data_IF_352312077356
#
_entry.id   IF_352312077356
#
_cell.length_a   1.000
_cell.length_b   1.000
_cell.length_c   1.000
_cell.angle_alpha   90.00
_cell.angle_beta   90.00
_cell.angle_gamma   90.00
#
_symmetry.space_group_name_H-M   'P 1'
#
loop_
_entity.id
_entity.type
_entity.pdbx_description
1 polymer ?
#
# COMPACT_ATOMS: atom_id res chain seq x y z
N UNK A 1 -11.50 4.07 -23.72
CA UNK A 1 -11.48 2.71 -22.81
C UNK A 1 -12.38 2.70 -21.98
N UNK A 2 -13.03 1.48 -21.44
CA UNK A 2 -14.16 1.58 -20.37
C UNK A 2 -12.80 1.01 -19.19
N UNK A 3 -13.14 1.57 -17.98
CA UNK A 3 -12.84 1.67 -16.53
C UNK A 3 -12.32 0.74 -16.25
N UNK A 4 -11.51 0.06 -15.20
CA UNK A 4 -11.39 -1.63 -15.03
C UNK A 4 -12.46 -1.60 -14.24
N UNK A 5 -13.01 -2.38 -13.85
CA UNK A 5 -13.86 -2.77 -12.45
C UNK A 5 -13.31 -3.14 -11.66
N UNK A 6 -13.44 -2.85 -10.17
CA UNK A 6 -12.81 -3.52 -9.10
C UNK A 6 -14.03 -3.71 -7.41
N UNK A 7 -14.20 -4.28 -6.87
CA UNK A 7 -14.41 -4.81 -5.65
C UNK A 7 -14.03 -4.61 -4.35
N UNK A 8 -14.50 -3.46 -3.50
CA UNK A 8 -13.95 -3.47 -2.17
C UNK A 8 -14.29 -4.40 -0.97
N UNK A 9 -13.62 -5.03 -0.58
CA UNK A 9 -13.97 -6.43 0.52
C UNK A 9 -13.51 -5.63 2.24
N UNK A 10 -14.50 -5.48 2.55
CA UNK A 10 -14.39 -4.84 4.20
C UNK A 10 -14.93 -3.11 4.16
N UNK A 11 -16.10 -3.17 4.63
CA UNK A 11 -16.71 -1.94 4.46
C UNK A 11 -16.18 -0.84 6.07
N UNK A 12 -15.19 -1.10 6.73
CA UNK A 12 -14.27 -0.24 7.51
C UNK A 12 -13.95 0.69 7.07
N UNK A 13 -13.28 1.73 8.09
CA UNK A 13 -12.32 2.96 8.03
C UNK A 13 -11.46 3.26 6.63
N UNK A 14 -11.01 1.82 6.64
CA UNK A 14 -9.89 1.65 4.99
C UNK A 14 -10.97 1.72 3.84
N UNK A 15 -11.45 0.64 3.86
CA UNK A 15 -12.35 0.82 2.47
C UNK A 15 -13.27 1.62 2.32
N UNK A 16 -13.76 2.47 3.36
CA UNK A 16 -14.51 3.55 2.63
C UNK A 16 -13.49 4.45 2.02
N UNK A 17 -12.51 4.58 2.40
CA UNK A 17 -11.57 5.83 2.35
C UNK A 17 -11.36 5.52 0.72
N UNK A 18 -10.85 4.47 1.03
CA UNK A 18 -10.36 3.85 -0.46
C UNK A 18 -11.42 3.85 -1.86
N UNK A 19 -12.72 3.80 -1.42
CA UNK A 19 -13.74 3.85 -1.83
C UNK A 19 -14.19 5.22 -2.65
N UNK A 20 -13.91 6.41 -2.00
CA UNK A 20 -13.69 7.91 -2.42
C UNK A 20 -12.78 7.66 -3.80
N UNK A 21 -11.09 7.34 -3.07
CA UNK A 21 -10.24 7.99 -4.01
C UNK A 21 -10.38 6.81 -5.67
N UNK A 22 -10.79 5.72 -5.26
CA UNK A 22 -11.26 4.83 -6.78
C UNK A 22 -12.65 5.64 -7.16
N UNK A 23 -13.27 6.46 -6.65
CA UNK A 23 -14.42 7.00 -7.40
C UNK A 23 -13.35 8.02 -7.91
N UNK A 24 -12.25 9.21 -7.76
CA UNK A 24 -12.07 10.13 -8.42
C UNK A 24 -10.80 9.62 -9.62
N UNK A 25 -10.58 7.77 -9.44
CA UNK A 25 -9.35 7.33 -10.49
C UNK A 25 -10.29 7.44 -12.09
N UNK A 26 -9.27 8.15 -13.13
CA UNK A 26 -9.36 8.11 -14.29
C UNK A 26 -9.35 6.73 -15.06
N UNK A 27 -8.86 5.48 -14.09
CA UNK A 27 -8.52 4.14 -14.25
C UNK A 27 -9.67 3.36 -14.27
N UNK A 28 -9.87 3.51 -12.48
CA UNK A 28 -10.31 2.23 -11.89
C UNK A 28 -12.22 2.36 -11.64
N UNK A 29 -12.86 1.99 -11.71
CA UNK A 29 -14.16 1.67 -11.39
C UNK A 29 -14.89 0.96 -10.04
N UNK A 30 -15.20 1.54 -9.34
CA UNK A 30 -15.64 0.82 -8.13
C UNK A 30 -16.96 0.00 -7.87
N UNK A 31 -17.06 -0.87 -8.32
CA UNK A 31 -18.56 -1.32 -8.49
C UNK A 31 -19.24 -1.94 -7.14
N UNK A 32 -18.65 -2.60 -6.60
CA UNK A 32 -19.22 -3.21 -5.36
C UNK A 32 -18.12 -2.86 -3.80
N UNK A 33 -18.81 -2.75 -3.06
CA UNK A 33 -18.48 -3.31 -1.72
C UNK A 33 -19.09 -4.45 -0.67
N UNK A 34 -18.43 -5.06 -0.32
CA UNK A 34 -18.91 -6.33 0.45
C UNK A 34 -18.26 -6.02 1.82
N UNK A 35 -19.07 -6.41 2.94
CA UNK A 35 -19.13 -6.39 4.34
C UNK A 35 -19.79 -7.69 4.53
N UNK A 36 -19.44 -7.65 5.91
CA UNK A 36 -20.13 -8.82 6.96
C UNK A 36 -21.46 -8.34 7.72
N UNK A 37 -21.47 -6.88 7.96
CA UNK A 37 -22.42 -6.52 8.64
C UNK A 37 -23.28 -5.55 8.22
N UNK A 38 -24.83 -6.11 8.12
CA UNK A 38 -26.01 -5.06 7.01
C UNK A 38 -26.04 -3.68 7.89
N UNK A 39 -25.45 -3.71 9.25
CA UNK A 39 -25.74 -2.35 9.69
C UNK A 39 -23.96 -1.28 9.32
N UNK A 40 -23.32 -1.84 8.70
CA UNK A 40 -22.22 -0.90 8.21
C UNK A 40 -22.12 0.37 7.65
N UNK A 41 -22.15 1.57 8.59
CA UNK A 41 -21.99 2.81 7.71
C UNK A 41 -21.09 2.83 6.06
N UNK A 42 -20.34 1.82 5.46
CA UNK A 42 -19.76 1.90 4.41
C UNK A 42 -20.31 1.00 3.68
N UNK A 43 -21.62 0.22 3.88
CA UNK A 43 -22.45 -0.47 2.89
C UNK A 43 -23.48 0.92 2.72
N UNK A 44 -23.99 1.18 3.91
CA UNK A 44 -24.73 2.38 3.34
C UNK A 44 -24.40 3.27 2.64
N UNK A 45 -22.97 4.35 2.71
CA UNK A 45 -22.05 4.86 1.56
C UNK A 45 -22.10 4.17 0.53
N UNK A 46 -21.56 3.16 -0.11
CA UNK A 46 -21.21 2.35 -1.28
C UNK A 46 -22.98 2.62 -1.95
N UNK A 47 -23.96 2.18 -1.43
CA UNK A 47 -25.18 2.09 -1.89
C UNK A 47 -25.99 3.14 -2.28
N UNK A 48 -25.84 4.62 -1.40
CA UNK A 48 -25.39 5.88 -1.82
C UNK A 48 -25.04 6.47 -2.95
N UNK A 49 -23.73 5.77 -3.43
CA UNK A 49 -22.65 6.27 -4.34
C UNK A 49 -22.54 5.13 -5.64
N UNK A 50 -24.22 4.48 -5.76
CA UNK A 50 -24.32 3.86 -6.65
C UNK A 50 -23.67 2.38 -6.65
N UNK A 51 -23.12 1.72 -5.65
CA UNK A 51 -22.38 0.21 -5.68
C UNK A 51 -23.45 -0.66 -5.53
N UNK A 52 -23.21 -1.77 -5.97
CA UNK A 52 -23.90 -3.15 -5.88
C UNK A 52 -23.28 -3.46 -3.86
N UNK A 53 -23.85 -4.11 -3.23
CA UNK A 53 -23.51 -4.07 -1.71
C UNK A 53 -23.81 -5.74 -1.60
N UNK A 54 -23.47 -6.16 -0.73
CA UNK A 54 -24.03 -7.08 0.09
C UNK A 54 -23.04 -7.04 1.41
N UNK A 55 -23.57 -7.75 2.51
CA UNK A 55 -23.53 -8.17 3.74
C UNK A 55 -22.78 -9.73 3.98
N UNK A 56 -23.03 -10.27 3.16
CA UNK A 56 -22.59 -11.66 2.96
C UNK A 56 -20.95 -12.09 2.72
N UNK A 57 -20.27 -11.19 3.46
CA UNK A 57 -18.69 -11.52 2.55
C UNK A 57 -18.53 -11.73 1.06
N UNK A 58 -17.61 -12.31 0.73
CA UNK A 58 -16.81 -12.59 -0.24
C UNK A 58 -18.18 -13.63 -1.37
N UNK A 59 -18.71 -14.71 -0.18
CA UNK A 59 -19.35 -15.55 -1.03
C UNK A 59 -20.59 -14.58 -1.54
N UNK A 60 -21.21 -13.50 -1.16
CA UNK A 60 -22.22 -12.78 -1.47
C UNK A 60 -21.94 -11.90 -2.89
N UNK A 61 -20.15 -11.83 -3.23
CA UNK A 61 -19.93 -11.58 -4.65
C UNK A 61 -19.86 -12.46 -5.23
N UNK A 62 -19.26 -13.62 -5.13
CA UNK A 62 -18.43 -14.69 -6.36
C UNK A 62 -19.45 -14.74 -7.26
N UNK A 63 -20.68 -15.39 -7.11
CA UNK A 63 -21.92 -14.88 -8.61
C UNK A 63 -21.82 -14.30 -9.19
N UNK A 64 -21.30 -13.04 -8.98
CA UNK A 64 -21.57 -11.66 -9.93
C UNK A 64 -19.82 -11.26 -10.39
N UNK A 65 -18.82 -11.97 -9.88
CA UNK A 65 -17.80 -11.45 -10.41
C UNK A 65 -17.15 -11.54 -12.11
N UNK A 66 -17.97 -12.34 -13.01
CA UNK A 66 -17.76 -12.49 -14.27
C UNK A 66 -18.67 -12.04 -14.75
N UNK A 67 -19.64 -11.80 -14.30
CA UNK A 67 -20.94 -10.73 -14.71
C UNK A 67 -20.76 -9.43 -14.71
N UNK A 68 -20.31 -8.96 -13.78
CA UNK A 68 -19.70 -7.56 -13.41
C UNK A 68 -18.37 -7.24 -13.89
N UNK A 69 -17.63 -8.51 -14.52
CA UNK A 69 -16.00 -7.98 -15.28
C UNK A 69 -15.26 -7.94 -13.96
N UNK A 70 -15.20 -8.11 -12.74
CA UNK A 70 -14.71 -7.36 -11.81
C UNK A 70 -13.01 -8.21 -11.95
N UNK A 71 -11.80 -7.47 -11.98
CA UNK A 71 -10.92 -7.73 -12.25
C UNK A 71 -9.96 -7.28 -11.71
N UNK A 72 -10.08 -6.20 -10.28
CA UNK A 72 -9.24 -5.99 -8.99
C UNK A 72 -10.40 -6.08 -7.88
N UNK A 73 -9.59 -6.62 -7.19
CA UNK A 73 -10.35 -6.74 -5.85
C UNK A 73 -9.28 -5.91 -4.67
N UNK A 74 -9.86 -5.41 -3.65
CA UNK A 74 -9.17 -4.81 -2.19
C UNK A 74 -9.63 -5.28 -1.28
N UNK A 75 -8.38 -6.18 -0.03
CA UNK A 75 -9.18 -6.34 0.88
C UNK A 75 -8.51 -5.79 2.04
N UNK A 76 -9.62 -5.05 2.72
CA UNK A 76 -9.07 -4.65 3.63
C UNK A 76 -9.82 -5.03 5.04
N UNK A 77 -10.39 -6.43 5.16
CA UNK A 77 -10.82 -7.28 6.34
C UNK A 77 -9.64 -7.53 7.56
N UNK A 78 -9.29 -8.34 7.39
CA UNK A 78 -7.87 -9.15 8.18
C UNK A 78 -7.53 -10.16 7.93
N UNK A 79 -5.81 -10.29 8.26
CA UNK A 79 -5.34 -11.66 7.96
C UNK A 79 -5.88 -12.43 7.85
N UNK A 80 -6.34 -13.18 8.77
CA UNK A 80 -7.10 -14.80 9.31
C UNK A 80 -8.46 -15.23 7.55
N UNK A 81 -8.51 -13.61 6.87
CA UNK A 81 -9.76 -14.07 5.77
C UNK A 81 -9.24 -13.43 4.70
N UNK A 82 -8.39 -12.94 4.57
CA UNK A 82 -7.60 -12.31 3.58
C UNK A 82 -7.22 -13.91 2.36
N UNK A 83 -6.56 -14.91 3.30
CA UNK A 83 -6.50 -16.05 2.52
C UNK A 83 -7.00 -16.54 2.11
N UNK A 84 -8.08 -16.99 2.42
CA UNK A 84 -9.90 -17.97 1.99
C UNK A 84 -10.41 -16.48 0.56
N UNK A 85 -10.28 -15.55 0.62
CA UNK A 85 -10.74 -14.54 -0.44
C UNK A 85 -10.13 -14.52 -1.56
N UNK A 86 -8.52 -14.10 -1.36
CA UNK A 86 -7.63 -14.53 -2.31
C UNK A 86 -7.70 -15.84 -3.10
N UNK A 87 -7.52 -16.60 -1.91
CA UNK A 87 -8.28 -17.62 -3.30
C UNK A 87 -9.19 -18.18 -4.19
N UNK A 88 -10.41 -17.67 -3.66
CA UNK A 88 -11.73 -17.51 -4.28
C UNK A 88 -11.67 -16.39 -5.21
N UNK A 89 -10.97 -15.42 -5.45
CA UNK A 89 -11.17 -14.48 -6.35
C UNK A 89 -10.44 -14.91 -7.21
N UNK A 90 -9.16 -15.20 -7.01
CA UNK A 90 -8.05 -15.18 -7.60
C UNK A 90 -8.22 -16.70 -8.94
N UNK A 91 -8.82 -18.06 -8.34
CA UNK A 91 -9.63 -19.14 -9.21
C UNK A 91 -10.75 -17.98 -10.30
N UNK A 92 -11.32 -16.71 -9.98
CA UNK A 92 -11.84 -16.06 -11.16
C UNK A 92 -10.91 -15.15 -11.73
N UNK A 93 -9.70 -14.67 -11.77
CA UNK A 93 -8.87 -14.16 -12.47
C UNK A 93 -8.89 -12.92 -11.85
N UNK A 94 -9.01 -13.04 -10.68
CA UNK A 94 -9.32 -11.40 -9.79
C UNK A 94 -8.25 -11.08 -9.32
N UNK A 95 -6.84 -9.96 -9.69
CA UNK A 95 -5.99 -9.66 -8.84
C UNK A 95 -6.30 -9.14 -7.53
N UNK A 96 -5.57 -9.47 -6.76
CA UNK A 96 -5.88 -9.06 -5.37
C UNK A 96 -4.65 -8.08 -4.83
N UNK A 97 -5.22 -6.86 -4.08
CA UNK A 97 -4.16 -5.91 -3.19
C UNK A 97 -4.81 -6.05 -1.75
N UNK A 98 -4.04 -6.74 -1.47
CA UNK A 98 -3.93 -6.71 0.18
C UNK A 98 -3.50 -5.71 0.92
N UNK A 99 -4.48 -5.14 1.65
CA UNK A 99 -4.17 -4.02 2.74
C UNK A 99 -4.05 -4.34 4.08
N UNK A 100 -4.57 -6.00 4.40
CA UNK A 100 -4.17 -6.80 5.91
C UNK A 100 -2.70 -7.37 6.07
N UNK A 101 -2.56 -7.83 7.46
CA UNK A 101 -1.28 -7.83 7.37
C UNK A 101 -0.83 -9.56 7.30
N UNK A 102 -1.71 -10.29 5.92
CA UNK A 102 -1.39 -11.62 5.77
C UNK A 102 -0.38 -11.66 5.24
N UNK A 103 0.04 -10.85 4.02
CA UNK A 103 1.54 -11.27 3.50
C UNK A 103 2.13 -12.18 2.59
N UNK A 104 0.55 -13.11 2.00
CA UNK A 104 0.66 -14.09 1.32
C UNK A 104 1.20 -13.74 -0.36
N UNK A 105 1.09 -11.98 -0.63
CA UNK A 105 1.60 -11.97 -2.00
C UNK A 105 3.34 -11.64 -1.42
N UNK A 106 3.83 -11.12 -2.60
CA UNK A 106 4.86 -9.82 -2.44
C UNK A 106 4.71 -8.85 -2.07
N UNK A 107 5.62 -7.98 -1.11
CA UNK A 107 5.51 -7.08 -0.95
C UNK A 107 5.57 -5.88 -1.66
N UNK A 108 4.60 -4.53 -1.83
CA UNK A 108 4.29 -3.75 -2.71
C UNK A 108 4.44 -2.36 -2.31
N UNK A 109 5.28 -1.44 -2.63
CA UNK A 109 5.69 -0.35 -2.02
C UNK A 109 5.79 0.28 -3.62
N UNK A 110 5.06 1.01 -4.28
CA UNK A 110 4.95 1.49 -5.72
C UNK A 110 5.87 2.08 -5.95
N UNK A 111 6.46 3.13 -5.79
CA UNK A 111 7.58 3.85 -6.08
C UNK A 111 8.97 3.02 -5.92
N UNK A 112 8.91 1.90 -5.68
CA UNK A 112 10.19 1.29 -5.41
C UNK A 112 10.01 0.07 -6.01
N UNK A 113 9.38 -0.79 -6.11
CA UNK A 113 9.26 -2.61 -6.80
C UNK A 113 7.89 -3.21 -7.34
N UNK A 114 7.09 -2.01 -7.77
CA UNK A 114 6.36 -1.91 -8.86
C UNK A 114 7.06 -2.15 -9.84
N UNK A 115 7.70 -3.13 -10.68
CA UNK A 115 8.40 -3.45 -11.84
C UNK A 115 7.18 -4.22 -12.75
N UNK A 116 7.61 -4.09 -13.93
CA UNK A 116 6.98 -4.31 -15.08
C UNK A 116 6.87 -5.96 -14.63
N UNK A 117 7.89 -6.64 -14.10
CA UNK A 117 7.69 -8.39 -13.96
C UNK A 117 6.95 -8.55 -12.30
N UNK A 118 6.46 -7.64 -11.68
CA UNK A 118 5.58 -7.94 -10.51
C UNK A 118 3.93 -7.34 -10.54
N UNK A 119 4.15 -6.75 -11.90
CA UNK A 119 2.49 -6.06 -12.32
C UNK A 119 2.07 -7.37 -13.27
N UNK A 120 3.04 -8.11 -13.40
CA UNK A 120 2.77 -9.37 -15.04
C UNK A 120 2.15 -10.37 -13.83
N UNK A 121 3.44 -10.80 -13.25
CA UNK A 121 2.96 -12.09 -12.55
C UNK A 121 2.38 -12.09 -11.23
N UNK A 122 2.28 -11.06 -10.54
CA UNK A 122 1.52 -11.11 -9.13
C UNK A 122 -0.07 -11.25 -8.87
N UNK A 123 -0.75 -12.48 -9.12
CA UNK A 123 -2.17 -12.56 -8.96
C UNK A 123 -2.54 -11.90 -7.36
N UNK A 124 -1.51 -11.26 -6.19
CA UNK A 124 -1.68 -10.90 -4.67
C UNK A 124 -0.62 -10.22 -4.74
N UNK A 125 -0.78 -8.98 -4.38
CA UNK A 125 0.39 -8.08 -3.83
C UNK A 125 -0.32 -7.35 -2.56
N UNK A 126 0.80 -7.34 -1.75
CA UNK A 126 0.60 -7.21 -0.16
C UNK A 126 1.13 -5.35 0.42
N UNK A 127 -0.21 -4.83 0.90
CA UNK A 127 0.36 -3.57 0.53
C UNK A 127 1.47 -3.00 2.09
N UNK A 128 2.38 -3.65 2.50
CA UNK A 128 2.82 -3.76 4.32
C UNK A 128 2.04 -3.36 5.14
N UNK A 129 2.52 -2.31 5.36
CA UNK A 129 1.57 -2.04 6.97
C UNK A 129 2.33 -0.06 6.16
N UNK A 130 0.88 0.53 6.93
CA UNK A 130 0.85 2.39 7.00
C UNK A 130 2.41 2.83 6.96
N UNK A 131 2.75 1.91 8.29
CA UNK A 131 4.64 3.05 8.37
C UNK A 131 5.75 2.30 7.19
N UNK A 132 5.56 0.91 6.73
CA UNK A 132 6.09 0.60 5.56
C UNK A 132 5.49 1.62 4.37
N UNK A 133 4.56 2.11 4.25
CA UNK A 133 4.39 2.82 3.09
C UNK A 133 4.98 3.81 3.14
N UNK A 134 5.13 4.53 4.51
CA UNK A 134 5.74 5.94 4.67
C UNK A 134 6.71 5.85 4.73
N UNK A 135 8.23 4.65 4.74
CA UNK A 135 9.54 4.90 5.14
C UNK A 135 10.03 4.40 4.61
N UNK A 136 9.79 2.87 4.17
CA UNK A 136 10.66 2.02 3.11
C UNK A 136 10.45 2.92 1.35
N UNK A 137 9.77 4.06 0.98
CA UNK A 137 10.79 4.55 0.10
C UNK A 137 11.97 5.27 0.28
N UNK A 138 11.79 5.79 1.87
CA UNK A 138 13.10 6.65 2.13
C UNK A 138 14.20 5.33 2.51
N UNK A 139 13.90 4.04 2.61
CA UNK A 139 14.97 3.35 3.19
C UNK A 139 15.58 2.99 1.46
N UNK A 140 14.81 3.29 0.58
CA UNK A 140 15.34 2.39 -0.86
C UNK A 140 15.60 3.68 -1.81
N UNK A 141 15.21 4.82 -0.94
CA UNK A 141 16.14 6.13 -1.56
C UNK A 141 17.56 6.07 -0.90
N UNK A 142 17.99 6.03 0.20
CA UNK A 142 19.66 5.72 0.58
C UNK A 142 20.35 4.32 0.16
N UNK A 143 19.47 3.33 0.23
CA UNK A 143 19.98 2.42 -0.57
C UNK A 143 20.38 2.29 -2.07
N UNK A 144 19.52 2.88 -2.79
CA UNK A 144 19.85 2.94 -4.22
C UNK A 144 21.02 3.52 -4.88
N UNK A 145 21.91 4.73 -3.63
CA UNK A 145 22.63 5.16 -3.80
C UNK A 145 23.92 4.41 -2.81
N UNK A 146 24.24 3.65 -1.63
CA UNK A 146 25.23 3.01 -1.19
C UNK A 146 24.28 2.27 -0.21
N UNK A 147 24.78 1.03 0.22
CA UNK A 147 25.12 -0.17 0.65
C UNK A 147 24.14 0.24 2.38
N UNK A 148 23.17 -0.22 2.77
CA UNK A 148 22.75 0.17 4.35
C UNK A 148 22.79 -1.19 5.06
N UNK A 149 23.72 -0.94 6.11
CA UNK A 149 23.86 -1.87 6.94
C UNK A 149 22.68 -2.42 7.74
N UNK A 150 21.80 -1.10 7.91
CA UNK A 150 21.26 -1.62 9.16
C UNK A 150 19.73 -0.18 8.95
N UNK A 151 18.40 -0.11 8.57
CA UNK A 151 17.32 0.38 8.53
C UNK A 151 16.29 0.17 9.78
N UNK A 152 15.86 1.21 10.41
CA UNK A 152 15.33 2.02 11.25
C UNK A 152 14.37 2.71 10.96
N UNK A 153 12.77 2.35 11.70
CA UNK A 153 11.72 3.25 11.03
C UNK A 153 11.05 3.25 12.39
N UNK A 154 10.48 4.62 12.69
CA UNK A 154 9.51 4.89 13.65
C UNK A 154 8.49 4.93 13.29
N UNK A 155 7.28 5.04 13.30
CA UNK A 155 5.98 5.20 12.88
C UNK A 155 5.12 5.75 14.23
N UNK A 156 4.84 7.38 14.56
CA UNK A 156 4.23 7.87 15.40
C UNK A 156 2.96 8.61 14.96
N UNK A 157 1.98 7.27 15.52
CA UNK A 157 0.37 7.71 14.79
C UNK A 157 -0.95 8.17 16.21
N UNK A 158 -1.82 9.11 15.66
CA UNK A 158 -2.71 9.20 16.40
C UNK A 158 -3.45 7.94 17.21
N UNK A 159 -3.90 7.80 18.69
CA UNK A 159 -4.61 6.81 19.16
C UNK A 159 -6.04 6.66 18.42
N UNK A 160 -6.72 7.88 18.12
CA UNK A 160 -7.76 7.84 17.10
C UNK A 160 -7.63 7.36 15.60
N UNK A 161 -7.01 7.29 14.93
CA UNK A 161 -6.77 7.02 14.01
C UNK A 161 -6.05 5.17 13.57
N UNK A 162 -6.04 4.65 15.04
CA UNK A 162 -5.72 3.17 15.42
C UNK A 162 -6.65 2.64 15.84
N UNK A 163 -7.30 1.71 14.95
CA UNK A 163 -8.53 0.61 14.89
C UNK A 163 -8.04 -0.68 16.03
N UNK A 164 -9.23 -1.06 16.64
CA UNK A 164 -9.31 -2.22 17.26
C UNK A 164 -8.13 -3.71 16.29
N UNK A 165 -7.93 -3.53 15.01
CA UNK A 165 -7.28 -4.55 13.97
C UNK A 165 -6.04 -4.48 14.13
N UNK A 166 -5.66 -3.41 13.65
CA UNK A 166 -4.24 -2.67 14.90
C UNK A 166 -3.45 -3.10 15.88
N UNK A 167 -4.57 -2.73 16.32
CA UNK A 167 -4.21 -3.09 18.49
C UNK A 167 -3.91 -4.24 18.16
N UNK A 168 -4.35 -5.41 18.06
CA UNK A 168 -4.71 -6.40 18.31
C UNK A 168 -2.92 -7.41 17.49
N UNK A 169 -2.91 -6.43 16.44
CA UNK A 169 -1.59 -7.11 15.75
C UNK A 169 -0.49 -6.40 15.69
N UNK A 170 -0.02 -5.92 16.57
CA UNK A 170 1.08 -4.52 16.92
C UNK A 170 2.58 -5.09 16.44
N UNK A 171 2.58 -6.24 16.98
CA UNK A 171 3.50 -7.54 16.90
C UNK A 171 4.36 -7.67 15.33
N UNK A 172 2.46 -7.89 14.39
CA UNK A 172 2.65 -7.93 13.02
C UNK A 172 3.15 -6.77 12.21
N UNK A 173 2.70 -5.51 12.82
CA UNK A 173 3.23 -4.31 12.42
C UNK A 173 4.67 -4.31 12.45
N UNK A 174 5.29 -4.67 13.39
CA UNK A 174 7.13 -4.46 13.68
C UNK A 174 7.34 -5.36 13.03
N UNK A 175 6.72 -6.89 12.92
CA UNK A 175 7.79 -7.70 11.92
C UNK A 175 7.62 -7.43 10.55
N UNK A 176 6.47 -7.48 10.28
CA UNK A 176 5.99 -7.24 8.55
C UNK A 176 6.90 -5.89 8.13
N UNK A 177 6.60 -5.26 8.96
CA UNK A 177 7.37 -3.61 8.24
C UNK A 177 8.57 -3.61 8.34
N UNK A 178 9.64 -4.30 9.29
CA UNK A 178 10.91 -4.92 9.07
C UNK A 178 11.34 -5.08 8.07
N UNK A 179 10.66 -6.67 8.02
CA UNK A 179 11.40 -7.61 6.87
C UNK A 179 10.78 -6.77 5.20
N UNK A 180 10.49 -5.99 5.03
CA UNK A 180 9.94 -4.79 3.86
C UNK A 180 11.29 -3.57 4.38
N UNK A 181 11.13 -3.28 5.46
CA UNK A 181 12.68 -2.66 5.16
C UNK A 181 13.86 -3.13 4.32
N UNK A 182 14.22 -4.61 4.55
CA UNK A 182 15.08 -5.55 4.57
C UNK A 182 14.54 -6.02 2.93
N UNK A 183 13.75 -6.18 2.63
CA UNK A 183 13.60 -6.85 1.57
C UNK A 183 13.32 -6.19 0.02
N UNK A 184 12.35 -5.10 0.43
CA UNK A 184 12.00 -3.87 -0.43
C UNK A 184 13.01 -2.50 -0.22
N UNK A 185 13.24 -2.12 1.11
CA UNK A 185 13.55 -0.88 1.33
C UNK A 185 15.56 -1.10 0.51
N UNK A 186 15.78 -2.18 0.78
CA UNK A 186 17.53 -2.80 0.74
C UNK A 186 18.08 -2.13 1.96
N UNK A 187 17.96 -2.52 3.16
CA UNK A 187 18.85 -2.38 4.20
C UNK A 187 18.95 -4.13 4.80
N UNK A 188 20.34 -4.24 4.84
CA UNK A 188 20.64 -5.62 4.66
C UNK A 188 19.82 -5.91 6.08
N UNK A 189 19.91 -5.18 7.34
CA UNK A 189 18.58 -5.57 8.74
C UNK A 189 18.37 -4.39 8.74
N UNK A 190 16.52 -4.71 9.00
CA UNK A 190 15.20 -4.14 9.69
C UNK A 190 14.74 -3.93 10.99
N UNK A 191 14.51 -2.68 11.54
CA UNK A 191 13.40 -2.32 12.62
C UNK A 191 12.44 -1.32 12.15
N UNK A 192 11.57 -2.07 12.90
CA UNK A 192 10.10 -1.03 12.83
C UNK A 192 9.68 -0.72 14.48
N UNK A 193 9.47 0.23 14.70
CA UNK A 193 8.72 0.71 15.74
C UNK A 193 7.20 1.52 16.14
N UNK A 194 6.52 1.23 16.33
CA UNK A 194 4.93 1.94 15.98
C UNK A 194 4.76 2.97 17.69
N UNK A 195 4.50 4.00 17.72
CA UNK A 195 4.17 4.74 18.92
C UNK A 195 3.01 4.96 18.59
N UNK A 196 1.54 4.91 19.19
CA UNK A 196 0.39 5.42 19.62
C UNK A 196 0.68 6.25 20.45
N UNK A 197 0.02 7.62 20.43
CA UNK A 197 -0.09 8.97 20.71
C UNK A 197 -1.77 9.06 21.26
N UNK A 198 -2.38 9.87 22.26
CA UNK A 198 -3.82 9.93 22.80
C UNK A 198 -3.68 11.88 22.84
N UNK A 199 -2.49 12.47 22.22
CA UNK A 199 -2.17 13.67 21.92
C UNK A 199 -4.00 14.50 21.52
N UNK A 200 -4.25 15.26 21.90
CA UNK A 200 -5.17 16.42 21.46
C UNK A 200 -4.67 17.48 21.59
N UNK A 201 -5.15 18.42 20.62
CA UNK A 201 -5.64 17.76 18.99
C UNK A 201 -4.70 16.50 18.43
N UNK A 202 -5.69 15.60 18.13
CA UNK A 202 -4.83 14.32 17.40
C UNK A 202 -3.33 14.70 16.29
N UNK A 203 -2.78 14.63 16.56
CA UNK A 203 -1.83 14.80 15.91
C UNK A 203 -1.13 14.33 14.56
N UNK A 204 -1.12 14.92 13.60
CA UNK A 204 -0.38 14.09 12.19
C UNK A 204 0.67 13.29 12.45
N UNK A 205 0.27 12.16 11.67
CA UNK A 205 1.34 10.95 11.40
C UNK A 205 2.56 11.38 11.14
N UNK A 206 3.82 11.16 11.57
CA UNK A 206 4.99 11.01 11.61
C UNK A 206 6.02 10.16 11.22
N UNK A 207 6.86 10.14 10.89
CA UNK A 207 7.34 8.78 10.89
C UNK A 207 9.05 9.07 10.70
N UNK A 208 9.86 8.81 11.49
CA UNK A 208 11.46 8.93 11.12
C UNK A 208 11.99 7.58 10.79
N UNK A 209 13.10 7.95 9.50
CA UNK A 209 13.80 6.77 9.32
C UNK A 209 15.41 7.04 9.50
N UNK A 210 16.28 5.86 9.90
CA UNK A 210 17.17 5.84 9.89
C UNK A 210 18.03 5.09 9.48
N UNK A 211 18.96 5.03 8.26
CA UNK A 211 19.71 4.62 7.82
C UNK A 211 21.00 4.45 8.61
N UNK A 212 21.84 3.27 8.40
CA UNK A 212 23.25 3.24 8.72
C UNK A 212 23.80 2.83 7.36
N UNK A 213 24.61 3.45 6.73
CA UNK A 213 25.18 3.14 5.74
C UNK A 213 26.67 2.22 5.97
N UNK A 214 27.30 1.64 5.06
CA UNK A 214 28.16 0.95 5.38
C UNK A 214 29.63 1.88 5.25
N UNK A 215 29.75 2.69 4.67
CA UNK A 215 30.64 3.34 4.29
C UNK A 215 30.46 5.11 4.48
N UNK A 216 31.16 5.95 4.66
CA UNK A 216 30.69 7.64 4.70
C UNK A 216 29.54 7.99 3.69
N UNK A 217 28.65 8.57 4.06
CA UNK A 217 27.63 8.95 3.07
C UNK A 217 27.87 9.56 1.78
N UNK A 218 27.60 9.86 0.85
CA UNK A 218 27.50 10.70 -0.01
C UNK A 218 26.49 11.33 0.21
N UNK A 219 26.53 12.62 1.03
CA UNK A 219 25.04 13.45 1.32
C UNK A 219 24.67 13.71 0.31
N UNK A 220 25.28 14.66 -0.94
CA UNK A 220 25.03 15.22 -1.98
C UNK A 220 23.91 14.65 -2.91
N UNK A 221 23.99 12.78 -3.12
CA UNK A 221 23.58 11.98 -4.17
C UNK A 221 22.36 12.03 -3.27
N UNK A 222 22.47 11.52 -1.51
CA UNK A 222 21.20 10.90 -0.55
C UNK A 222 20.24 12.27 -0.66
N UNK A 223 20.76 13.31 -0.29
CA UNK A 223 19.50 14.75 -0.85
C UNK A 223 19.09 14.48 -1.78
N UNK A 224 19.76 14.25 -3.21
CA UNK A 224 18.47 14.51 -4.43
C UNK A 224 17.79 13.21 -4.49
N UNK A 225 18.41 12.05 -3.84
CA UNK A 225 17.59 10.56 -4.35
C UNK A 225 16.65 10.78 -3.57
N UNK A 226 16.62 11.08 -2.03
CA UNK A 226 15.40 11.18 -0.97
C UNK A 226 14.48 12.56 -1.51
N UNK A 227 15.06 13.57 -2.12
CA UNK A 227 13.73 14.41 -2.71
C UNK A 227 13.09 13.53 -3.78
N UNK A 228 13.93 12.99 -4.91
CA UNK A 228 13.24 12.64 -6.11
C UNK A 228 12.12 11.50 -5.86
N UNK A 229 12.32 10.47 -4.66
CA UNK A 229 11.42 9.52 -3.85
C UNK A 229 10.41 10.10 -3.66
N UNK A 230 10.65 11.35 -2.29
CA UNK A 230 9.14 11.84 -1.78
C UNK A 230 8.28 12.84 -3.24
N UNK A 231 8.90 12.86 -4.21
CA UNK A 231 8.08 13.45 -5.35
C UNK A 231 7.31 12.38 -5.94
N UNK A 232 8.11 11.36 -5.92
CA UNK A 232 6.90 9.89 -6.04
C UNK A 232 6.20 9.43 -5.34
N UNK A 233 6.10 9.70 -4.21
CA UNK A 233 5.01 9.84 -3.24
C UNK A 233 4.00 10.73 -3.48
N UNK A 234 4.21 11.91 -3.48
CA UNK A 234 3.30 12.71 -3.60
C UNK A 234 2.53 12.49 -4.84
N UNK A 235 2.72 12.04 -6.27
CA UNK A 235 1.96 11.98 -6.64
C UNK A 235 0.54 10.70 -6.43
N UNK A 236 0.77 10.19 -5.70
CA UNK A 236 -0.34 9.39 -4.63
C UNK A 236 -1.00 10.29 -3.11
N UNK A 237 0.24 10.57 -2.54
CA UNK A 237 -0.48 11.62 -0.93
C UNK A 237 0.33 13.04 -1.35
N UNK A 238 -0.68 13.74 -1.75
CA UNK A 238 0.30 15.45 -1.94
C UNK A 238 0.69 15.74 -0.23
N UNK A 239 0.52 15.21 0.90
CA UNK A 239 0.48 15.25 2.19
C UNK A 239 1.96 14.83 2.90
N UNK A 240 2.54 14.26 1.78
CA UNK A 240 3.86 13.10 2.10
C UNK A 240 4.61 14.38 2.38
N UNK A 241 5.71 14.89 3.27
CA UNK A 241 6.49 15.96 3.35
C UNK A 241 7.59 15.92 4.28
N UNK A 242 8.57 16.03 3.77
CA UNK A 242 9.67 16.08 4.79
C UNK A 242 9.65 17.07 5.79
N UNK A 243 9.56 16.98 6.64
CA UNK A 243 9.67 17.95 7.98
C UNK A 243 10.85 18.41 8.22
N UNK A 244 12.04 17.77 8.48
CA UNK A 244 13.61 18.20 8.54
C UNK A 244 14.41 17.05 7.82
N UNK A 245 15.04 17.69 8.03
CA UNK A 245 16.31 16.45 7.16
C UNK A 245 16.47 16.68 5.40
N UNK A 246 16.96 15.48 5.14
CA UNK A 246 17.96 14.64 5.95
C UNK A 246 19.35 14.65 7.05
N UNK A 247 19.22 14.17 7.87
CA UNK A 247 20.50 15.03 9.06
C UNK A 247 21.53 13.99 8.65
N UNK A 248 22.70 13.98 8.62
CA UNK A 248 24.08 13.19 8.74
C UNK A 248 24.76 13.52 9.94
N UNK A 249 24.87 12.36 10.55
CA UNK A 249 25.77 12.18 11.51
C UNK A 249 26.69 10.64 11.67
N UNK A 250 28.01 10.79 11.08
CA UNK A 250 28.74 9.82 10.98
C UNK A 250 28.20 8.70 9.43
N UNK A 251 27.95 8.01 9.44
CA UNK A 251 27.05 7.15 8.49
C UNK A 251 25.78 7.07 9.01
N UNK A 252 25.06 7.51 9.95
CA UNK A 252 23.87 7.45 10.58
C UNK A 252 22.78 8.94 9.25
N UNK A 253 22.53 8.37 8.18
CA UNK A 253 21.37 9.29 7.64
C UNK A 253 19.62 9.29 8.98
N UNK A 254 19.31 10.85 9.03
CA UNK A 254 17.88 10.51 9.57
C UNK A 254 17.06 11.15 8.59
N UNK A 255 16.13 10.95 8.53
CA UNK A 255 14.88 11.61 7.24
C UNK A 255 13.67 11.86 8.20
N UNK A 256 13.23 12.70 8.02
CA UNK A 256 11.57 12.85 9.45
C UNK A 256 10.61 13.63 8.49
N UNK A 257 9.70 12.75 8.43
CA UNK A 257 8.46 12.73 7.35
C UNK A 257 7.37 13.56 8.53
N UNK A 258 6.54 14.24 7.48
CA UNK A 258 4.78 14.19 7.96
C UNK A 258 3.84 13.52 7.30
N UNK A 259 2.60 12.91 7.21
CA UNK A 259 2.00 12.83 6.48
C UNK A 259 0.35 13.04 6.80
N UNK A 260 0.27 14.21 5.75
CA UNK A 260 -1.00 14.65 6.20
C UNK A 260 -2.06 13.83 4.99
N UNK A 261 -3.18 13.17 5.38
CA UNK A 261 -4.02 12.69 4.76
C UNK A 261 -4.93 13.96 3.69
N UNK A 262 -5.88 13.29 2.99
CA UNK A 262 -6.20 14.32 2.19
C UNK A 262 -7.88 14.50 2.59
N UNK A 263 -8.87 13.90 3.68
CA UNK A 263 -9.21 13.92 3.89
C UNK A 263 -10.86 13.73 3.28
N UNK A 264 -10.55 12.74 2.62
CA UNK A 264 -11.65 12.42 1.58
C UNK A 264 -12.47 11.58 2.97
N UNK A 265 -12.47 10.54 3.44
CA UNK A 265 -13.62 10.29 4.53
C UNK A 265 -13.27 10.58 5.97
N UNK A 266 -11.79 10.08 5.91
CA UNK A 266 -10.90 10.15 6.93
C UNK A 266 -10.22 11.52 7.34
N UNK A 267 -10.04 12.20 8.58
CA UNK A 267 -9.75 13.29 9.04
C UNK A 267 -8.42 13.32 8.86
N UNK A 268 -7.61 14.47 8.29
CA UNK A 268 -6.82 15.07 7.91
C UNK A 268 -5.43 14.66 8.72
N UNK A 269 -5.51 14.35 10.02
CA UNK A 269 -4.40 13.16 10.80
C UNK A 269 -4.60 12.12 10.75
N UNK A 270 -5.33 11.47 10.13
CA UNK A 270 -5.64 10.15 10.21
C UNK A 270 -4.38 9.84 8.23
N UNK A 271 -3.32 10.31 8.48
CA UNK A 271 -2.45 10.06 7.23
C UNK A 271 -1.87 8.71 7.19
N UNK A 272 -1.69 8.27 8.20
CA UNK A 272 -1.55 6.65 8.19
C UNK A 272 -2.65 5.75 7.79
N UNK A 273 -3.77 5.88 7.82
CA UNK A 273 -4.78 4.81 6.91
C UNK A 273 -4.71 6.14 5.57
N UNK A 274 -4.45 6.88 5.11
CA UNK A 274 -4.71 8.20 3.71
C UNK A 274 -3.57 7.11 2.72
N UNK A 275 -2.46 7.37 3.20
CA UNK A 275 -1.49 6.55 2.56
C UNK A 275 -1.29 5.69 2.15
N UNK A 276 -2.06 4.28 3.27
CA UNK A 276 -2.19 2.82 2.44
C UNK A 276 -3.36 2.25 1.92
N UNK A 277 -4.27 3.69 1.80
CA UNK A 277 -5.68 3.37 0.88
C UNK A 277 -5.30 4.46 -0.56
N UNK A 278 -3.93 5.44 -0.19
CA UNK A 278 -3.46 6.13 -1.89
C UNK A 278 -2.08 4.80 -2.28
N UNK A 279 -1.40 4.18 -1.57
CA UNK A 279 -0.70 3.41 -2.14
C UNK A 279 -1.42 2.43 -2.48
N UNK A 280 -2.59 1.55 -2.11
CA UNK A 280 -3.08 0.64 -2.62
C UNK A 280 -3.99 0.94 -4.17
N UNK A 281 -4.75 2.04 -3.78
CA UNK A 281 -5.00 2.74 -5.21
C UNK A 281 -4.36 3.00 -6.29
N UNK A 282 -2.68 3.62 -5.84
CA UNK A 282 -1.71 3.60 -6.74
C UNK A 282 -1.18 2.24 -7.50
N UNK A 283 -1.47 1.47 -6.79
CA UNK A 283 -0.78 -0.04 -7.01
C UNK A 283 -2.25 -0.95 -8.37
N UNK A 284 -3.00 -0.64 -8.14
CA UNK A 284 -3.90 -0.90 -9.14
C UNK A 284 -4.40 -0.11 -10.45
N UNK A 285 -4.24 1.03 -10.31
CA UNK A 285 -3.50 2.10 -11.06
C UNK A 285 -2.81 1.51 -12.03
N UNK A 286 -1.70 1.57 -11.66
CA UNK A 286 -0.54 0.77 -12.93
C UNK A 286 -0.59 -0.61 -13.21
N UNK A 287 -1.15 -1.22 -12.12
CA UNK A 287 -2.34 -2.91 -12.70
C UNK A 287 -3.24 -2.45 -14.10
N UNK A 288 -4.07 -1.49 -13.96
CA UNK A 288 -4.96 -0.88 -14.39
C UNK A 288 -4.48 -0.82 -16.06
N UNK A 289 -3.27 0.42 -15.93
CA UNK A 289 -2.26 0.82 -17.39
C UNK A 289 -1.61 -0.67 -17.77
N UNK A 290 -1.61 -1.16 -17.30
CA UNK A 290 -0.86 -2.40 -17.66
C UNK A 290 -1.80 -3.23 -18.41
N UNK A 291 -2.77 -4.35 -17.87
CA UNK A 291 -3.82 -4.28 -18.10
C UNK A 291 -4.43 -4.01 -19.98
N UNK A 292 -3.93 -2.62 -19.87
CA UNK A 292 -4.69 -1.82 -21.06
C UNK A 292 -3.64 -1.84 -22.45
N UNK A 293 -2.36 -1.77 -22.07
CA UNK A 293 -1.00 -2.67 -22.71
C UNK A 293 -1.36 -3.57 -23.63
N UNK A 294 -1.40 -3.55 -24.84
CA UNK A 294 -1.45 -4.72 -25.90
C UNK A 294 -0.57 -5.86 -25.39
N UNK A 295 -0.70 -6.48 -24.94
CA UNK A 295 0.12 -8.19 -25.04
C UNK A 295 1.53 -8.11 -25.91
N UNK A 296 2.59 -7.41 -25.82
CA UNK A 296 3.93 -8.02 -26.62
C UNK A 296 4.19 -9.40 -26.60
N UNK A 297 4.32 -9.74 -28.21
CA UNK A 297 4.20 -11.13 -28.37
C UNK A 297 5.31 -11.35 -27.31
N UNK A 298 5.15 -13.04 -26.86
CA UNK A 298 5.69 -13.28 -26.55
C UNK A 298 7.22 -13.80 -26.90
N UNK A 299 8.61 -13.50 -27.24
CA UNK A 299 9.63 -13.87 -27.69
C UNK A 299 9.72 -15.75 -27.65
N UNK A 300 9.58 -15.78 -29.04
CA UNK A 300 9.93 -17.04 -29.29
C UNK A 300 11.00 -17.54 -29.38
N UNK A 301 11.94 -18.21 -28.12
CA UNK A 301 13.26 -18.47 -28.37
C UNK A 301 13.51 -18.90 -29.06
N UNK A 302 14.72 -18.34 -30.31
CA UNK A 302 15.38 -18.78 -31.51
C UNK A 302 15.41 -20.94 -31.12
N UNK A 303 14.46 -21.56 -31.80
CA UNK A 303 14.66 -22.69 -32.51
C UNK A 303 16.25 -23.07 -32.60
N UNK A 304 16.63 -23.79 -31.60
CA UNK A 304 18.18 -24.92 -32.01
C UNK A 304 17.97 -25.35 -33.24
N UNK A 305 18.11 -25.12 -34.28
CA UNK A 305 18.25 -25.42 -35.62
C UNK A 305 19.00 -27.16 -35.49
N UNK A 306 18.60 -28.05 -35.44
CA UNK A 306 19.13 -29.56 -35.22
C UNK A 306 19.14 -29.79 -37.36
N UNK A 307 20.29 -29.97 -37.64
CA UNK A 307 20.58 -30.76 -38.68
C UNK A 307 22.34 -29.87 -39.15
#
# INVERSE_FOLDING_TARGET
MSKIRCALIGSGNIGTDLLYKLKRSALLDPVWMVGIDAGSEGLERARDLGLKTTDRGVEGLLPHVRSDQIRIAFDATSAYVHADNARKLQALGVRMIDLTPAAIGPYCVPPVNLSASLLRDAANVNMVTCGGQATIPMVAAVSRVQAVAYGEIVATVSSRSVGPGTRKNIDEFTRTTARAVESVGGAARGKAIIIINPAEPPLIMRDTVHCLTEAEPDQAAIRESIQQMIEQVQVYVPGYRLKNGPVFDGRRVSVFLEVEGLGDYLPRYAGNLDIMTAAAARTAELFAQQMREPAMPRGERPGVCQS
#
